data_IF_503339232811
#
_entry.id   IF_503339232811
#
_cell.length_a   1.000
_cell.length_b   1.000
_cell.length_c   1.000
_cell.angle_alpha   90.00
_cell.angle_beta   90.00
_cell.angle_gamma   90.00
#
_symmetry.space_group_name_H-M   'P 1'
#
loop_
_entity.id
_entity.type
_entity.pdbx_description
1 polymer ?
#
# COMPACT_ATOMS: atom_id res chain seq x y z
N UNK A 1 5.77 8.96 0.91
CA UNK A 1 6.47 9.91 0.25
C UNK A 1 7.65 9.52 -0.14
N UNK A 2 8.46 9.31 0.86
CA UNK A 2 10.34 8.94 1.14
C UNK A 2 10.45 7.59 0.33
N UNK A 3 9.40 6.16 0.83
CA UNK A 3 9.58 5.57 0.38
C UNK A 3 9.31 4.99 -1.03
N UNK A 4 8.68 5.53 -1.73
CA UNK A 4 8.10 5.85 -3.00
C UNK A 4 9.13 6.74 -4.25
N UNK A 5 9.74 7.55 -3.48
CA UNK A 5 10.81 8.42 -4.10
C UNK A 5 12.02 7.74 -4.11
N UNK A 6 12.48 6.61 -3.25
CA UNK A 6 13.74 6.05 -3.21
C UNK A 6 13.32 4.50 -4.57
N UNK A 7 12.20 3.99 -4.33
CA UNK A 7 11.22 3.26 -5.37
C UNK A 7 12.15 3.90 -6.82
N UNK A 8 11.48 5.20 -6.77
CA UNK A 8 11.53 5.53 -8.01
C UNK A 8 12.74 6.07 -8.80
N UNK A 9 13.56 6.73 -8.07
CA UNK A 9 15.39 6.45 -8.61
C UNK A 9 15.37 4.84 -8.53
N UNK A 10 15.14 3.94 -7.65
CA UNK A 10 15.74 2.11 -8.06
C UNK A 10 15.17 2.22 -9.69
N UNK A 11 14.37 2.28 -10.07
CA UNK A 11 13.73 2.22 -11.36
C UNK A 11 14.53 2.93 -12.40
N UNK A 12 14.79 4.21 -12.05
CA UNK A 12 15.64 4.67 -12.68
C UNK A 12 16.92 4.07 -13.03
N UNK A 13 17.72 3.75 -11.97
CA UNK A 13 18.97 3.24 -12.13
C UNK A 13 18.52 2.05 -13.01
N UNK A 14 17.63 1.16 -12.58
CA UNK A 14 17.50 0.08 -13.33
C UNK A 14 17.17 0.33 -14.51
N UNK A 15 17.16 1.13 -15.37
CA UNK A 15 16.90 1.02 -17.01
C UNK A 15 15.35 1.17 -16.73
N UNK A 16 14.61 1.68 -16.12
CA UNK A 16 13.07 2.00 -15.63
C UNK A 16 12.51 0.40 -15.58
N UNK A 17 13.17 -0.36 -15.23
CA UNK A 17 12.27 -1.59 -14.62
C UNK A 17 12.14 -1.80 -13.39
N UNK A 18 10.59 -2.29 -13.85
CA UNK A 18 9.35 -1.98 -12.45
C UNK A 18 9.83 -2.90 -11.18
N UNK A 19 9.35 -2.35 -9.80
CA UNK A 19 9.82 -2.89 -8.87
C UNK A 19 9.66 -4.39 -8.62
N UNK A 20 8.15 -5.13 -9.57
CA UNK A 20 7.88 -6.19 -9.59
C UNK A 20 8.87 -7.00 -10.74
N UNK A 21 9.70 -6.72 -11.18
CA UNK A 21 10.38 -7.15 -11.73
C UNK A 21 11.57 -7.36 -11.34
N UNK A 22 12.13 -6.79 -10.22
CA UNK A 22 13.22 -6.55 -10.06
C UNK A 22 13.76 -7.04 -8.39
N UNK A 23 12.92 -7.72 -8.01
CA UNK A 23 12.66 -8.37 -6.92
C UNK A 23 11.76 -9.97 -6.60
N UNK A 24 13.23 -10.64 -6.12
CA UNK A 24 11.46 -12.18 -6.07
C UNK A 24 10.71 -12.36 -5.18
N UNK A 25 11.20 -11.21 -4.35
CA UNK A 25 10.80 -11.20 -2.68
C UNK A 25 10.02 -9.65 -2.30
N UNK A 26 8.70 -9.40 -1.62
CA UNK A 26 8.80 -7.77 -1.46
C UNK A 26 7.95 -8.31 0.10
N UNK A 27 8.34 -7.55 0.75
CA UNK A 27 7.78 -7.55 2.14
C UNK A 27 7.50 -5.94 2.48
N UNK A 28 6.60 -5.61 3.14
CA UNK A 28 5.65 -4.36 3.73
C UNK A 28 5.17 -4.71 4.65
N UNK A 29 5.22 -3.47 6.14
CA UNK A 29 4.63 -3.47 7.59
C UNK A 29 4.11 -2.09 7.85
N UNK A 30 2.98 -1.85 8.00
CA UNK A 30 2.20 -1.10 8.24
C UNK A 30 2.18 -0.28 6.80
N UNK A 31 2.16 1.35 6.58
CA UNK A 31 2.66 1.95 5.34
C UNK A 31 3.06 1.07 4.71
N UNK A 32 4.29 0.73 4.81
CA UNK A 32 5.06 -0.52 4.09
C UNK A 32 4.16 -1.43 3.10
N UNK A 33 3.21 -1.96 3.85
CA UNK A 33 2.50 -2.97 3.41
C UNK A 33 1.61 -2.34 2.55
N UNK A 34 1.19 -1.16 2.46
CA UNK A 34 0.14 -0.52 1.20
C UNK A 34 1.25 -0.54 -0.26
N UNK A 35 2.09 0.31 0.49
CA UNK A 35 3.59 0.50 -0.86
C UNK A 35 3.56 -1.15 -1.80
N UNK A 36 3.94 -1.78 -0.96
CA UNK A 36 4.12 -2.94 -1.39
C UNK A 36 3.13 -3.69 -2.09
N UNK A 37 1.53 -3.90 -1.74
CA UNK A 37 0.55 -4.40 -2.68
C UNK A 37 -0.01 -3.12 -3.81
N UNK A 38 0.51 -2.20 -3.64
CA UNK A 38 0.35 -1.26 -4.90
C UNK A 38 1.27 -1.84 -5.94
N UNK A 39 2.97 -1.45 -5.27
CA UNK A 39 3.98 -1.94 -6.36
C UNK A 39 4.05 -3.39 -6.98
N UNK A 40 4.39 -4.10 -6.15
CA UNK A 40 4.33 -5.76 -6.23
C UNK A 40 3.50 -6.50 -6.54
N UNK A 41 2.44 -6.26 -6.08
CA UNK A 41 1.01 -7.43 -6.14
C UNK A 41 0.05 -6.88 -7.24
N UNK A 42 0.03 -5.54 -7.54
CA UNK A 42 -0.93 -5.14 -8.65
C UNK A 42 -0.15 -3.97 -9.73
N UNK A 43 1.29 -4.07 -9.54
CA UNK A 43 2.47 -3.53 -10.41
C UNK A 43 2.11 -2.56 -10.85
N UNK A 44 1.41 -1.51 -9.82
CA UNK A 44 0.93 0.03 -10.30
C UNK A 44 2.54 0.58 -10.42
N UNK A 45 2.42 1.83 -11.57
CA UNK A 45 3.29 2.42 -11.48
C UNK A 45 3.84 3.18 -10.12
N UNK A 46 5.13 3.95 -10.14
CA UNK A 46 4.87 4.49 -8.88
C UNK A 46 4.55 5.70 -8.64
N UNK A 47 4.58 6.72 -9.93
CA UNK A 47 3.39 7.50 -10.31
C UNK A 47 2.20 7.55 -9.78
N UNK A 48 1.23 6.31 -10.17
CA UNK A 48 0.15 6.19 -9.68
C UNK A 48 0.46 5.53 -8.58
N UNK A 49 1.18 5.07 -7.57
CA UNK A 49 0.97 4.48 -6.19
C UNK A 49 1.13 5.92 -5.83
N UNK A 50 1.80 7.19 -5.75
CA UNK A 50 2.03 8.69 -5.60
C UNK A 50 0.67 9.45 -5.19
N UNK A 51 0.12 8.87 -6.60
CA UNK A 51 -0.96 9.70 -6.50
C UNK A 51 -2.31 8.86 -5.49
N UNK A 52 -2.30 8.06 -5.43
CA UNK A 52 -2.90 7.25 -4.67
C UNK A 52 -2.75 7.54 -3.11
N UNK A 53 -1.47 7.20 -2.70
CA UNK A 53 -1.46 7.46 -1.38
C UNK A 53 -1.32 8.95 -1.12
N UNK A 54 -1.32 10.31 -2.09
CA UNK A 54 -1.56 11.54 -1.71
C UNK A 54 -3.17 11.68 -1.35
N UNK A 55 -4.38 10.71 -2.04
CA UNK A 55 -5.18 10.89 -1.97
C UNK A 55 -5.55 10.13 -0.43
N UNK A 56 -5.06 9.43 0.07
CA UNK A 56 -5.00 8.37 0.95
C UNK A 56 -4.93 9.10 2.49
N UNK A 57 -4.63 10.23 2.88
CA UNK A 57 -4.54 11.26 4.30
C UNK A 57 -5.87 11.72 4.10
N UNK A 58 -6.79 12.38 2.92
CA UNK A 58 -7.68 12.89 3.00
C UNK A 58 -8.77 12.15 2.97
N UNK A 59 -9.20 11.21 3.17
CA UNK A 59 -10.41 10.18 2.92
C UNK A 59 -10.23 9.37 4.40
N UNK A 60 -8.36 9.16 5.02
CA UNK A 60 -8.69 8.38 6.34
C UNK A 60 -8.61 9.14 7.08
N UNK A 61 -8.25 10.54 7.68
CA UNK A 61 -8.21 11.44 8.55
C UNK A 61 -8.75 12.25 8.59
N UNK A 62 -9.58 12.55 8.03
CA UNK A 62 -11.01 13.11 7.48
C UNK A 62 -12.13 13.47 8.58
N UNK A 63 -12.45 12.02 8.83
CA UNK A 63 -13.19 11.25 9.98
C UNK A 63 -12.48 11.69 11.88
N UNK A 64 -11.17 11.35 11.43
CA UNK A 64 -11.00 11.85 12.97
C UNK A 64 -10.86 13.02 13.63
N UNK A 65 -10.22 13.79 12.66
CA UNK A 65 -11.14 15.44 13.12
C UNK A 65 -12.56 15.62 13.70
N UNK A 66 -13.45 15.04 13.48
CA UNK A 66 -14.83 15.00 13.85
C UNK A 66 -15.17 14.35 15.09
N UNK A 67 -14.53 13.00 15.00
CA UNK A 67 -14.33 12.30 16.48
C UNK A 67 -13.09 12.87 17.34
N UNK A 68 -13.66 13.78 18.42
CA UNK A 68 -12.81 14.12 19.02
C UNK A 68 -12.01 13.29 20.25
N UNK A 69 -11.36 13.98 20.83
CA UNK A 69 -10.46 12.90 21.96
C UNK A 69 -11.37 11.65 22.94
N UNK A 70 -12.74 11.84 22.97
CA UNK A 70 -12.74 10.43 22.97
C UNK A 70 -12.69 9.03 22.38
N UNK A 71 -12.57 8.76 21.01
CA UNK A 71 -12.24 8.37 19.66
C UNK A 71 -10.71 7.06 20.08
N UNK A 72 -10.00 8.61 20.66
CA UNK A 72 -9.01 7.31 20.88
C UNK A 72 -9.16 7.01 21.93
N UNK A 73 -10.05 6.41 22.65
CA UNK A 73 -10.05 5.80 24.17
C UNK A 73 -11.05 4.51 23.71
N UNK A 74 -11.37 4.49 22.85
CA UNK A 74 -12.58 3.73 22.50
C UNK A 74 -12.09 3.23 20.84
N UNK A 75 -10.98 3.61 20.13
CA UNK A 75 -10.85 2.97 18.99
C UNK A 75 -9.20 2.57 19.47
N UNK A 76 -9.02 1.11 19.46
CA UNK A 76 -7.63 0.54 20.01
C UNK A 76 -7.14 0.55 18.51
N UNK A 77 -7.57 1.33 17.00
CA UNK A 77 -7.40 1.01 15.76
C UNK A 77 -7.01 2.66 15.71
N UNK A 78 -5.62 2.72 15.45
CA UNK A 78 -5.21 3.90 15.12
C UNK A 78 -5.16 4.64 13.40
N UNK A 79 -6.66 3.09 12.94
CA UNK A 79 -6.96 3.72 11.49
C UNK A 79 -8.05 3.20 11.49
N UNK A 80 -8.78 4.52 10.79
CA UNK A 80 -10.22 3.47 9.99
C UNK A 80 -10.53 2.20 9.33
N UNK A 81 -9.93 1.58 9.57
CA UNK A 81 -9.61 -0.09 9.05
C UNK A 81 -10.88 -0.59 7.54
N UNK A 82 -11.91 0.27 7.60
CA UNK A 82 -13.02 -0.07 6.90
C UNK A 82 -13.02 -0.01 5.56
N UNK A 83 -12.15 2.25 5.69
CA UNK A 83 -12.28 2.80 4.50
C UNK A 83 -11.12 2.18 3.81
N UNK A 84 -9.95 1.92 4.75
CA UNK A 84 -8.67 1.33 4.04
C UNK A 84 -8.96 0.19 2.80
N UNK A 85 -9.71 -1.18 3.78
CA UNK A 85 -10.22 -2.09 2.89
C UNK A 85 -11.39 -1.97 2.42
N UNK A 86 -11.94 -0.91 1.62
CA UNK A 86 -12.84 -0.49 0.71
C UNK A 86 -12.25 -0.04 -0.53
N UNK A 87 -10.89 0.85 0.10
CA UNK A 87 -9.89 1.01 -0.83
C UNK A 87 -9.04 0.66 -1.39
N UNK A 88 -8.37 -0.65 -0.73
CA UNK A 88 -7.57 -2.01 -1.11
C UNK A 88 -8.40 -2.52 -1.90
N UNK A 89 -9.73 -2.73 -1.70
CA UNK A 89 -10.40 -3.70 -2.58
C UNK A 89 -10.59 -2.83 -3.95
N UNK A 90 -11.33 -1.72 -3.80
CA UNK A 90 -11.39 -0.95 -5.48
C UNK A 90 -10.34 -0.81 -6.04
N UNK A 91 -8.82 -1.22 -5.69
CA UNK A 91 -7.76 -0.81 -6.67
C UNK A 91 -7.44 -2.46 -6.70
N UNK A 92 -7.67 -2.98 -5.46
CA UNK A 92 -6.86 -5.04 -5.84
C UNK A 92 -8.08 -5.34 -6.52
N UNK A 93 -9.14 -5.21 -6.64
CA UNK A 93 -10.55 -6.01 -6.85
C UNK A 93 -10.63 -7.03 -5.99
N UNK A 94 -11.10 -7.95 -6.46
CA UNK A 94 -10.91 -9.78 -5.89
C UNK A 94 -9.64 -10.49 -6.33
N UNK A 95 -8.23 -10.10 -6.01
CA UNK A 95 -7.09 -10.59 -6.42
C UNK A 95 -6.61 -10.78 -4.95
N UNK A 96 -6.25 -11.82 -4.68
CA UNK A 96 -5.98 -12.75 -3.31
C UNK A 96 -4.57 -12.80 -3.59
N UNK A 97 -3.70 -12.62 -2.53
CA UNK A 97 -1.95 -12.72 -2.45
C UNK A 97 -1.75 -13.87 -2.49
N UNK A 98 -2.56 -14.97 -3.04
CA UNK A 98 -2.25 -16.42 -3.35
C UNK A 98 -2.28 -16.24 -4.75
N UNK A 99 -2.92 -15.55 -5.51
CA UNK A 99 -2.59 -14.89 -6.80
C UNK A 99 -0.98 -14.52 -7.29
N UNK A 100 -0.40 -13.89 -6.80
CA UNK A 100 0.51 -13.66 -6.34
C UNK A 100 2.10 -15.10 -6.40
N UNK A 101 0.97 -15.84 -6.08
CA UNK A 101 1.84 -17.16 -5.54
C UNK A 101 2.48 -17.90 -7.29
N UNK A 102 1.68 -18.21 -8.13
CA UNK A 102 1.67 -18.77 -9.07
C UNK A 102 2.33 -18.47 -10.16
N UNK A 103 2.66 -17.01 -10.42
CA UNK A 103 2.99 -16.03 -11.53
C UNK A 103 4.71 -16.06 -10.97
N UNK A 104 5.76 -15.61 -11.94
CA UNK A 104 6.85 -15.48 -12.06
C UNK A 104 6.99 -13.97 -11.82
N UNK A 105 6.24 -14.14 -10.56
CA UNK A 105 6.27 -12.68 -10.22
C UNK A 105 6.82 -12.63 -8.27
N UNK A 106 7.32 -11.36 -7.59
CA UNK A 106 7.77 -11.66 -6.11
C UNK A 106 6.38 -12.30 -6.03
N UNK A 107 6.72 -13.28 -4.67
CA UNK A 107 6.05 -13.17 -3.41
C UNK A 107 6.15 -12.02 -2.57
N UNK A 108 4.67 -11.88 -2.42
CA UNK A 108 4.59 -10.79 -1.41
C UNK A 108 3.56 -11.09 -0.23
N UNK A 109 4.21 -10.15 0.62
CA UNK A 109 3.85 -10.42 2.54
C UNK A 109 3.53 -9.22 2.76
N UNK A 110 2.46 -9.40 3.43
CA UNK A 110 1.60 -8.00 3.88
C UNK A 110 1.56 -7.93 5.59
N UNK A 111 2.38 -7.01 6.35
CA UNK A 111 2.09 -7.01 7.97
C UNK A 111 1.18 -6.00 8.17
N UNK A 112 0.12 -5.77 8.38
CA UNK A 112 -0.86 -5.03 8.92
C UNK A 112 -1.18 -5.54 10.07
N UNK A 113 -0.71 -4.53 11.24
CA UNK A 113 -1.56 -4.38 12.50
C UNK A 113 -3.12 -3.63 12.19
N UNK A 114 -4.14 -4.12 12.50
CA UNK A 114 -5.16 -3.31 12.62
C UNK A 114 -5.94 -3.30 13.85
#
# INVERSE_FOLDING_TARGET
MMALEILERLESICHGARIRQLFDYVVGVSTGAIICAMVAGLDLSIRECKQIYRLFPSRVFQQSKVAGSLGLLLSHSYYDTDNFLVLLRQICGEKTLLDTSTDLFPKVNLACRF
#
